data_IF_365262864998
#
_entry.id   IF_365262864998
#
_cell.length_a   1.000
_cell.length_b   1.000
_cell.length_c   1.000
_cell.angle_alpha   90.00
_cell.angle_beta   90.00
_cell.angle_gamma   90.00
#
_symmetry.space_group_name_H-M   'P 1'
#
loop_
_entity.id
_entity.type
_entity.pdbx_description
1 polymer ?
#
# COMPACT_ATOMS: atom_id res chain seq x y z
N UNK A 1 21.26 5.45 12.47
CA UNK A 1 20.15 4.48 11.87
C UNK A 1 20.93 2.83 11.90
N UNK A 2 22.38 2.93 11.50
CA UNK A 2 22.63 1.39 11.87
C UNK A 2 22.27 0.57 13.09
N UNK A 3 22.20 1.14 14.17
CA UNK A 3 22.02 0.30 15.38
C UNK A 3 20.25 0.35 15.85
N UNK A 4 19.44 0.53 14.60
CA UNK A 4 18.21 1.02 14.86
C UNK A 4 17.40 -0.17 14.21
N UNK A 5 18.45 -0.34 13.11
CA UNK A 5 17.66 -1.38 11.88
C UNK A 5 18.22 -2.66 12.52
N UNK A 6 18.81 -3.08 12.86
CA UNK A 6 19.51 -3.99 13.43
C UNK A 6 18.77 -4.67 14.49
N UNK A 7 18.01 -4.22 15.27
CA UNK A 7 17.04 -4.31 16.50
C UNK A 7 15.70 -3.93 16.10
N UNK A 8 14.65 -3.59 15.02
CA UNK A 8 13.91 -3.68 14.42
C UNK A 8 12.89 -5.04 14.71
N UNK A 9 12.01 -5.03 14.94
CA UNK A 9 10.68 -6.52 15.43
C UNK A 9 10.24 -6.24 14.12
N UNK A 10 9.54 -6.95 13.73
CA UNK A 10 8.42 -6.58 12.56
C UNK A 10 7.47 -5.95 12.52
N UNK A 11 7.17 -5.00 11.31
CA UNK A 11 6.25 -3.62 11.06
C UNK A 11 5.19 -4.27 10.87
N UNK A 12 4.41 -4.34 11.98
CA UNK A 12 2.98 -4.32 11.96
C UNK A 12 2.46 -3.20 10.64
N UNK A 13 1.85 -3.76 9.73
CA UNK A 13 1.57 -2.38 8.71
C UNK A 13 -0.16 -2.55 8.43
N UNK A 14 -0.64 -3.01 9.12
CA UNK A 14 -2.20 -3.76 9.31
C UNK A 14 -2.73 -2.36 10.11
N UNK A 15 -3.22 -1.46 9.86
CA UNK A 15 -4.74 -0.46 11.09
C UNK A 15 -5.73 -1.03 10.81
N UNK A 16 -6.91 -1.39 11.88
CA UNK A 16 -8.37 -1.23 11.76
C UNK A 16 -8.68 0.35 12.07
N UNK A 17 -8.59 0.77 10.82
CA UNK A 17 -8.98 2.31 10.88
C UNK A 17 -9.97 2.15 9.27
N UNK A 18 -10.54 3.85 9.29
CA UNK A 18 -11.81 4.01 8.19
C UNK A 18 -10.91 4.54 6.99
N UNK A 19 -10.10 5.70 7.65
CA UNK A 19 -9.45 6.31 6.86
C UNK A 19 -7.89 6.05 6.68
N UNK A 20 -7.68 5.77 5.26
CA UNK A 20 -6.01 5.44 4.67
C UNK A 20 -6.34 4.46 3.53
N UNK A 21 -4.94 4.25 3.14
CA UNK A 21 -4.76 3.75 2.08
C UNK A 21 -5.76 2.23 2.08
N UNK A 22 -6.36 1.46 1.43
CA UNK A 22 -6.99 -0.09 2.15
C UNK A 22 -5.83 -1.36 1.25
N UNK A 23 -5.87 -1.86 2.57
CA UNK A 23 -4.96 -3.16 2.22
C UNK A 23 -5.74 -4.03 1.44
N UNK A 24 -6.07 -4.12 -0.11
CA UNK A 24 -6.89 -4.10 -0.84
C UNK A 24 -6.72 -5.67 -1.60
N UNK A 25 -6.79 -6.98 -0.68
CA UNK A 25 -6.81 -8.18 -0.24
C UNK A 25 -8.16 -8.83 -0.31
N UNK A 26 -8.07 -9.90 -0.92
CA UNK A 26 -9.63 -11.21 -0.29
C UNK A 26 -8.26 -12.07 0.78
N UNK A 27 -8.95 -12.66 1.14
CA UNK A 27 -8.13 -13.99 2.24
C UNK A 27 -9.25 -14.60 2.26
N UNK A 28 -9.43 -16.34 2.40
CA UNK A 28 -9.70 -16.92 1.96
C UNK A 28 -10.07 -17.51 3.83
N UNK A 29 -11.69 -17.49 4.11
CA UNK A 29 -12.13 -17.82 5.31
C UNK A 29 -11.26 -18.84 5.96
N UNK A 30 -11.30 -19.59 5.92
CA UNK A 30 -11.01 -21.04 6.47
C UNK A 30 -9.36 -21.08 6.75
N UNK A 31 -8.32 -20.30 5.81
CA UNK A 31 -6.87 -20.52 5.97
C UNK A 31 -5.95 -19.09 6.76
N UNK A 32 -6.57 -17.51 6.29
CA UNK A 32 -6.72 -16.77 6.36
C UNK A 32 -5.41 -16.95 5.00
N UNK A 33 -5.01 -16.86 4.06
CA UNK A 33 -4.45 -17.20 2.90
C UNK A 33 -5.21 -16.15 2.13
N UNK A 34 -4.21 -15.61 1.33
CA UNK A 34 -4.39 -14.36 0.51
C UNK A 34 -4.56 -15.28 -1.09
N UNK A 35 -5.99 -14.57 -1.54
CA UNK A 35 -6.50 -15.34 -2.92
C UNK A 35 -5.18 -15.79 -3.72
N UNK A 36 -5.32 -16.51 -4.38
CA UNK A 36 -3.89 -16.78 -5.47
C UNK A 36 -3.94 -15.79 -6.51
N UNK A 37 -5.06 -15.51 -7.05
CA UNK A 37 -4.74 -14.01 -7.93
C UNK A 37 -4.64 -12.65 -7.28
N UNK A 38 -3.98 -12.64 -6.20
CA UNK A 38 -3.93 -11.21 -5.33
C UNK A 38 -3.28 -10.31 -6.30
N UNK A 39 -2.43 -10.48 -6.74
CA UNK A 39 -1.76 -9.83 -7.87
C UNK A 39 -2.62 -8.72 -8.78
N UNK A 40 -3.03 -9.95 -9.59
CA UNK A 40 -4.33 -9.73 -10.71
C UNK A 40 -5.53 -8.74 -10.11
N UNK A 41 -5.87 -9.29 -9.01
CA UNK A 41 -6.74 -8.44 -8.12
C UNK A 41 -7.05 -6.98 -8.19
N UNK A 42 -5.54 -6.72 -7.24
CA UNK A 42 -5.06 -5.09 -6.61
C UNK A 42 -5.01 -4.63 -7.49
N UNK A 43 -4.28 -5.29 -8.60
CA UNK A 43 -4.09 -4.09 -10.20
C UNK A 43 -5.91 -3.70 -10.48
N UNK A 44 -6.34 -4.47 -10.15
CA UNK A 44 -7.89 -4.28 -10.50
C UNK A 44 -8.62 -3.42 -9.80
N UNK A 45 -8.08 -3.18 -8.58
CA UNK A 45 -8.99 -2.43 -7.63
C UNK A 45 -8.20 -1.12 -7.42
N UNK A 46 -6.82 -1.11 -7.63
CA UNK A 46 -5.79 0.02 -8.01
C UNK A 46 -6.53 0.80 -9.24
N UNK A 47 -6.95 0.30 -10.47
CA UNK A 47 -7.33 1.27 -11.97
C UNK A 47 -8.70 1.54 -11.40
N UNK A 48 -9.43 0.67 -10.38
CA UNK A 48 -10.84 1.62 -9.39
C UNK A 48 -10.21 2.74 -8.44
N UNK A 49 -9.33 2.59 -8.10
CA UNK A 49 -9.38 3.73 -6.58
C UNK A 49 -8.90 4.74 -7.85
N UNK A 50 -7.54 4.44 -8.50
CA UNK A 50 -7.37 5.91 -9.46
C UNK A 50 -8.55 6.81 -9.86
N UNK A 51 -9.78 5.90 -10.41
CA UNK A 51 -10.57 6.80 -10.72
C UNK A 51 -11.69 7.27 -9.91
N UNK A 52 -11.70 7.10 -8.78
CA UNK A 52 -12.97 6.78 -8.10
C UNK A 52 -12.38 7.05 -6.94
N UNK A 53 -11.41 6.91 -6.71
CA UNK A 53 -10.26 7.85 -4.68
C UNK A 53 -10.53 5.90 -4.06
N UNK A 54 -9.43 5.87 -2.84
CA UNK A 54 -9.87 4.70 -1.91
C UNK A 54 -11.39 3.94 -1.87
N UNK A 55 -12.19 5.29 -1.59
CA UNK A 55 -13.64 4.24 -1.17
C UNK A 55 -14.34 3.07 -2.15
N UNK A 56 -13.52 3.95 -3.50
CA UNK A 56 -14.05 2.54 -4.74
C UNK A 56 -14.00 1.15 -3.99
N UNK A 57 -12.61 0.89 -3.05
CA UNK A 57 -12.60 -0.35 -2.42
C UNK A 57 -13.80 -0.70 -1.30
N UNK A 58 -13.85 -0.03 -0.84
CA UNK A 58 -15.06 0.08 -0.13
C UNK A 58 -16.78 -0.30 -0.39
N UNK A 59 -16.93 -0.04 -1.53
CA UNK A 59 -17.94 0.37 -2.28
C UNK A 59 -18.26 -1.17 -3.32
N UNK A 60 -17.17 -1.64 -3.41
CA UNK A 60 -17.00 -2.59 -4.16
C UNK A 60 -17.50 -3.66 -3.77
N UNK A 61 -18.82 -5.21 -4.66
CA UNK A 61 -19.04 -5.74 -3.83
C UNK A 61 -17.55 -7.09 -4.33
N UNK A 62 -17.41 -7.61 -3.52
CA UNK A 62 -16.31 -9.12 -4.10
C UNK A 62 -16.67 -9.92 -5.19
N UNK A 63 -18.36 -9.87 -5.29
CA UNK A 63 -19.03 -11.01 -6.23
C UNK A 63 -18.22 -10.24 -7.76
N UNK A 64 -18.26 -8.84 -7.69
CA UNK A 64 -18.06 -8.16 -9.27
C UNK A 64 -16.57 -8.85 -9.74
N UNK A 65 -15.66 -9.22 -8.64
CA UNK A 65 -14.33 -9.91 -8.79
C UNK A 65 -14.00 -10.85 -8.96
N UNK A 66 -14.71 -12.09 -7.76
CA UNK A 66 -14.77 -13.36 -7.43
C UNK A 66 -15.45 -14.02 -7.99
N UNK A 67 -16.70 -13.69 -8.61
CA UNK A 67 -17.90 -13.99 -9.45
C UNK A 67 -18.36 -15.35 -7.40
N UNK A 68 -18.75 -16.50 -8.31
CA UNK A 68 -19.31 -17.54 -6.99
C UNK A 68 -18.13 -17.32 -6.14
N UNK A 69 -17.07 -17.46 -6.28
CA UNK A 69 -15.55 -17.88 -5.07
C UNK A 69 -16.20 -16.78 -4.05
N UNK A 70 -17.07 -15.38 -4.08
CA UNK A 70 -16.71 -14.25 -3.06
C UNK A 70 -17.31 -14.67 -1.71
N UNK A 71 -17.92 -16.03 -1.79
CA UNK A 71 -18.71 -16.62 -0.74
C UNK A 71 -17.47 -17.49 0.48
N UNK A 72 -16.73 -17.59 -0.38
CA UNK A 72 -14.98 -18.29 0.48
C UNK A 72 -13.92 -16.97 1.06
N UNK A 73 -14.13 -15.78 0.86
CA UNK A 73 -13.16 -15.41 0.50
C UNK A 73 -13.88 -13.84 1.53
N UNK A 74 -12.76 -13.22 2.15
CA UNK A 74 -13.30 -12.34 3.07
C UNK A 74 -12.85 -10.97 2.08
N UNK A 75 -12.93 -9.77 2.43
CA UNK A 75 -12.53 -8.51 1.80
C UNK A 75 -11.96 -7.85 2.74
N UNK A 76 -10.46 -7.91 2.71
CA UNK A 76 -9.50 -7.15 4.03
C UNK A 76 -10.52 -5.32 3.97
N UNK A 77 -10.28 -4.91 5.08
CA UNK A 77 -10.80 -3.78 5.39
C UNK A 77 -9.99 -2.77 6.01
N UNK A 78 -9.02 -3.71 6.43
CA UNK A 78 -7.65 -2.83 7.50
C UNK A 78 -6.78 -1.81 6.08
N UNK A 79 -6.48 -0.73 6.71
CA UNK A 79 -5.85 0.29 5.95
C UNK A 79 -4.22 -0.11 6.47
N UNK A 80 -3.47 0.47 5.39
CA UNK A 80 -1.71 0.48 5.55
C UNK A 80 -1.50 1.74 6.68
N UNK A 81 -0.47 1.33 7.20
CA UNK A 81 0.51 2.37 8.04
C UNK A 81 0.59 3.74 7.80
N UNK A 82 0.47 4.77 8.21
CA UNK A 82 0.70 6.12 7.55
C UNK A 82 2.43 6.08 7.12
N UNK A 83 2.71 5.54 7.72
CA UNK A 83 4.85 5.46 7.67
C UNK A 83 4.80 4.70 6.53
N UNK A 84 4.04 4.15 6.21
CA UNK A 84 4.33 3.27 4.62
C UNK A 84 3.87 4.37 3.60
N UNK A 85 2.50 5.23 3.74
CA UNK A 85 2.29 5.77 2.76
C UNK A 85 3.24 7.30 2.64
N UNK A 86 4.24 7.91 3.54
CA UNK A 86 4.57 8.44 3.19
C UNK A 86 6.35 7.93 3.11
N UNK A 87 6.68 6.73 3.64
CA UNK A 87 7.84 6.02 3.09
C UNK A 87 7.85 5.38 1.35
N UNK A 88 6.72 5.42 0.60
CA UNK A 88 6.61 5.18 -0.98
C UNK A 88 6.97 6.10 -1.93
N UNK A 89 7.09 7.68 -1.20
CA UNK A 89 6.80 8.73 -1.91
C UNK A 89 7.96 8.93 -2.69
N UNK A 90 9.28 8.01 -2.57
CA UNK A 90 10.15 7.88 -3.55
C UNK A 90 9.79 7.11 -5.02
N UNK A 91 9.27 6.43 -4.54
CA UNK A 91 8.38 5.36 -5.95
C UNK A 91 7.23 6.13 -6.52
N UNK A 92 6.59 6.35 -5.69
CA UNK A 92 5.31 7.17 -5.82
C UNK A 92 4.71 8.93 -6.56
N UNK A 93 6.20 9.47 -5.91
CA UNK A 93 6.23 10.68 -6.68
C UNK A 93 7.34 11.03 -7.15
N UNK A 94 8.55 10.66 -6.30
CA UNK A 94 9.80 11.21 -7.14
C UNK A 94 10.10 10.36 -8.54
N UNK A 95 9.63 8.91 -8.59
CA UNK A 95 9.68 8.06 -9.77
C UNK A 95 8.36 8.44 -10.52
N UNK A 96 7.42 8.15 -10.76
CA UNK A 96 6.46 8.46 -10.98
C UNK A 96 5.88 9.75 -12.21
N UNK A 97 6.86 11.09 -11.50
CA UNK A 97 6.89 12.15 -11.92
C UNK A 97 8.06 12.62 -12.96
N UNK A 98 8.30 12.51 -14.04
CA UNK A 98 9.13 12.65 -15.00
C UNK A 98 10.11 13.93 -15.17
N UNK A 99 9.15 14.64 -14.56
CA UNK A 99 10.32 16.12 -14.07
C UNK A 99 11.13 16.13 -12.98
N UNK A 100 10.54 15.20 -11.90
CA UNK A 100 11.52 14.82 -11.14
C UNK A 100 12.51 13.38 -11.11
N UNK A 101 12.01 12.62 -11.53
CA UNK A 101 12.74 11.49 -12.15
C UNK A 101 13.94 11.44 -11.86
N UNK A 102 14.61 10.58 -11.82
CA UNK A 102 16.94 10.64 -12.19
C UNK A 102 16.67 10.56 -13.96
N UNK A 103 16.12 9.87 -14.89
CA UNK A 103 15.97 9.64 -16.26
C UNK A 103 16.69 10.43 -17.29
N UNK A 104 16.17 12.09 -16.25
CA UNK A 104 16.90 12.93 -17.24
C UNK A 104 18.28 13.74 -16.56
N UNK A 105 18.60 13.40 -15.62
CA UNK A 105 19.49 14.01 -14.58
C UNK A 105 20.52 13.01 -13.84
N UNK A 106 21.51 12.07 -14.53
CA UNK A 106 22.15 11.11 -13.89
C UNK A 106 23.27 11.47 -12.62
N UNK A 107 23.33 12.84 -12.54
CA UNK A 107 24.25 13.85 -11.44
C UNK A 107 23.34 14.32 -10.78
N UNK A 108 21.78 14.00 -9.94
CA UNK A 108 21.10 14.53 -9.05
C UNK A 108 20.97 14.18 -7.94
N UNK A 109 21.22 13.78 -6.96
CA UNK A 109 21.03 13.06 -5.15
C UNK A 109 20.17 13.53 -4.64
N UNK A 110 19.17 13.07 -4.41
CA UNK A 110 17.74 13.26 -3.67
C UNK A 110 18.38 13.34 -2.62
N UNK A 111 18.04 14.41 -2.00
CA UNK A 111 18.44 15.01 -0.10
C UNK A 111 17.26 14.56 0.60
N UNK A 112 17.25 14.26 1.29
CA UNK A 112 15.66 14.32 2.64
C UNK A 112 16.45 14.89 3.77
N UNK A 113 16.02 15.95 4.01
CA UNK A 113 16.42 17.15 4.73
C UNK A 113 14.78 16.80 5.74
N UNK A 114 15.12 16.64 7.02
CA UNK A 114 13.73 16.47 8.31
C UNK A 114 14.43 16.55 9.58
N UNK A 115 13.32 17.14 10.77
CA UNK A 115 13.65 16.69 11.92
C UNK A 115 14.37 15.41 12.59
N UNK A 116 14.84 15.52 13.33
CA UNK A 116 15.81 14.58 14.38
C UNK A 116 14.97 12.90 14.76
N UNK A 117 13.56 13.40 14.55
CA UNK A 117 12.61 12.63 14.85
C UNK A 117 12.32 11.75 13.93
N UNK A 118 12.70 12.48 12.48
CA UNK A 118 12.50 11.03 11.69
C UNK A 118 13.12 10.14 11.67
N UNK A 119 14.51 9.96 12.07
CA UNK A 119 15.01 8.72 12.41
C UNK A 119 14.32 7.24 13.02
N UNK A 120 13.16 7.98 13.36
CA UNK A 120 12.12 6.62 14.01
C UNK A 120 11.11 7.03 12.88
N UNK A 121 10.44 7.75 11.97
CA UNK A 121 9.78 7.86 11.39
C UNK A 121 9.66 7.53 9.96
N UNK A 122 9.94 8.50 8.95
CA UNK A 122 9.53 8.68 7.24
C UNK A 122 11.32 8.12 7.27
#
# INVERSE_FOLDING_TARGET
MAGMVAGRPDWCISRQRTWGVPIALFVDKASGAPHPRSIELLEQVARRVAQGGVDAWYALDARELLGEEAERYAKVTDVLDVWFDSGVTHACVVDARPELAQDGHADWRVMYLEGSDQHRGW
#
